data_IF_977977800897
#
_entry.id   IF_977977800897
#
_cell.length_a   1.000
_cell.length_b   1.000
_cell.length_c   1.000
_cell.angle_alpha   90.00
_cell.angle_beta   90.00
_cell.angle_gamma   90.00
#
_symmetry.space_group_name_H-M   'P 1'
#
loop_
_entity.id
_entity.type
_entity.pdbx_description
1 polymer ?
#
# COMPACT_ATOMS: atom_id res chain seq x y z
N UNK A 1 16.61 7.81 -7.41
CA UNK A 1 16.22 8.34 -6.47
C UNK A 1 14.92 8.68 -6.75
N UNK A 2 14.04 8.01 -6.40
CA UNK A 2 12.61 8.12 -7.11
C UNK A 2 12.02 8.55 -5.37
N UNK A 3 10.96 9.71 -6.03
CA UNK A 3 10.04 10.57 -5.45
C UNK A 3 8.55 10.29 -5.14
N UNK A 4 7.81 10.05 -4.31
CA UNK A 4 6.80 9.33 -4.01
C UNK A 4 5.46 10.31 -3.03
N UNK A 5 4.70 10.37 -3.29
CA UNK A 5 2.95 11.00 -2.27
C UNK A 5 2.33 10.25 -1.68
N UNK A 6 1.92 9.84 -0.49
CA UNK A 6 0.70 9.24 -0.26
C UNK A 6 -0.19 10.10 0.23
N UNK A 7 -1.42 10.83 -0.62
CA UNK A 7 -2.27 11.72 0.13
C UNK A 7 -3.24 10.35 1.40
N UNK A 8 -2.97 12.02 1.96
CA UNK A 8 -3.54 11.04 3.73
C UNK A 8 -5.46 10.96 3.62
N UNK A 9 -5.90 10.13 4.15
CA UNK A 9 -7.27 9.70 4.23
C UNK A 9 -7.88 10.71 4.95
N UNK A 10 -8.75 11.57 4.76
CA UNK A 10 -9.37 13.13 4.51
C UNK A 10 -10.41 12.54 6.01
N UNK A 11 -10.59 11.45 6.72
CA UNK A 11 -11.68 10.58 7.54
C UNK A 11 -10.57 10.52 9.12
N UNK A 12 -9.52 11.41 8.75
CA UNK A 12 -8.43 11.04 9.57
C UNK A 12 -8.95 12.38 11.02
N UNK A 13 -9.38 12.49 11.79
CA UNK A 13 -9.51 13.91 12.70
C UNK A 13 -8.49 14.45 12.78
N UNK A 14 -8.82 15.88 12.08
CA UNK A 14 -7.99 17.33 11.89
C UNK A 14 -7.64 17.35 13.35
N UNK A 15 -8.50 17.20 14.44
CA UNK A 15 -7.70 17.67 16.03
C UNK A 15 -6.52 16.87 16.05
N UNK A 16 -6.00 15.54 15.69
CA UNK A 16 -5.33 15.11 16.14
C UNK A 16 -4.04 14.52 14.75
N UNK A 17 -4.04 15.76 13.89
CA UNK A 17 -3.75 15.09 12.55
C UNK A 17 -1.87 15.17 12.89
N UNK A 18 -1.49 15.46 13.30
CA UNK A 18 0.01 15.26 14.01
C UNK A 18 0.49 14.24 14.59
N UNK A 19 -0.01 14.23 15.34
CA UNK A 19 0.23 12.55 15.79
C UNK A 19 -0.19 11.20 15.10
N UNK A 20 -1.10 11.61 14.39
CA UNK A 20 -1.76 10.76 13.45
C UNK A 20 -0.77 10.35 12.21
N UNK A 21 -0.45 11.70 11.68
CA UNK A 21 1.03 11.59 10.80
C UNK A 21 2.38 10.56 11.12
N UNK A 22 2.72 11.03 12.83
CA UNK A 22 4.32 10.40 13.44
C UNK A 22 3.59 9.02 13.13
N UNK A 23 2.74 8.43 13.70
CA UNK A 23 2.25 7.11 13.32
C UNK A 23 1.87 6.44 12.14
N UNK A 24 1.71 6.98 11.22
CA UNK A 24 1.17 6.86 9.58
C UNK A 24 3.07 6.91 9.26
N UNK A 25 3.92 7.89 9.24
CA UNK A 25 5.18 7.46 9.30
C UNK A 25 5.69 6.13 9.64
N UNK A 26 5.31 6.10 10.76
CA UNK A 26 6.06 4.41 11.50
C UNK A 26 5.38 3.63 10.87
N UNK A 27 3.92 3.40 10.75
CA UNK A 27 3.71 2.28 10.04
C UNK A 27 4.27 2.24 8.37
N UNK A 28 4.62 3.17 7.72
CA UNK A 28 4.51 2.88 6.65
C UNK A 28 6.58 2.14 6.37
N UNK A 29 6.77 2.88 7.67
CA UNK A 29 8.84 2.64 7.73
C UNK A 29 8.87 0.83 7.72
N UNK A 30 7.40 0.78 8.84
CA UNK A 30 7.22 -0.60 9.08
C UNK A 30 7.12 -1.48 7.68
N UNK A 31 6.32 -1.02 6.95
CA UNK A 31 5.50 -1.91 5.84
C UNK A 31 7.10 -1.63 4.56
N UNK A 32 7.86 -0.78 4.53
CA UNK A 32 8.52 -0.91 3.93
C UNK A 32 10.26 -1.14 4.37
N UNK A 33 9.97 -2.39 5.23
CA UNK A 33 11.54 -3.00 5.56
C UNK A 33 10.86 -4.50 5.15
N UNK A 34 9.88 -4.62 4.18
CA UNK A 34 9.45 -5.89 3.37
C UNK A 34 9.93 -5.63 1.53
N UNK A 35 10.18 -4.49 1.48
CA UNK A 35 10.51 -3.97 0.35
C UNK A 35 11.81 -4.18 -0.17
N UNK A 36 12.30 -4.08 -1.51
CA UNK A 36 13.57 -4.35 -2.02
C UNK A 36 14.57 -3.58 -1.68
N UNK A 37 14.08 -2.11 -1.93
CA UNK A 37 14.36 -1.09 -1.13
C UNK A 37 13.87 -0.16 -0.22
N UNK A 38 13.96 -0.30 0.91
CA UNK A 38 13.01 0.32 2.03
C UNK A 38 13.10 2.07 2.01
N UNK A 39 12.16 2.69 2.37
CA UNK A 39 12.10 4.22 2.54
C UNK A 39 12.96 4.59 3.10
N UNK A 40 13.33 5.56 2.68
CA UNK A 40 15.01 5.96 3.11
C UNK A 40 14.64 7.34 4.12
N UNK A 41 14.06 8.30 3.71
CA UNK A 41 13.49 9.39 4.39
C UNK A 41 12.47 9.95 3.80
N UNK A 42 11.45 10.40 4.71
CA UNK A 42 10.38 11.22 4.84
C UNK A 42 10.54 12.63 4.48
N UNK A 43 9.90 13.35 3.49
CA UNK A 43 10.95 14.62 3.01
C UNK A 43 9.47 15.75 3.37
N UNK A 44 9.63 16.68 3.63
CA UNK A 44 8.75 17.91 3.77
C UNK A 44 8.38 18.61 2.67
N UNK A 45 8.00 17.89 1.55
CA UNK A 45 8.45 18.60 0.37
C UNK A 45 6.82 19.57 -0.20
N UNK A 46 6.91 20.34 -0.05
CA UNK A 46 5.65 21.03 -0.62
C UNK A 46 5.60 20.71 -1.58
N UNK A 47 4.55 19.70 -2.18
CA UNK A 47 4.10 19.15 -3.65
C UNK A 47 2.69 19.81 -3.71
N UNK A 48 2.28 20.80 -3.24
CA UNK A 48 0.78 21.68 -3.31
C UNK A 48 -0.29 20.38 -3.21
N UNK A 49 -0.56 19.49 -2.11
CA UNK A 49 -1.30 18.03 -2.25
C UNK A 49 -1.35 18.58 -0.65
N UNK A 50 -2.84 18.85 -0.29
CA UNK A 50 -2.92 18.83 1.07
C UNK A 50 -2.89 17.81 2.03
N UNK A 51 -1.98 17.61 3.18
CA UNK A 51 -2.12 16.40 3.97
C UNK A 51 -1.09 15.16 3.12
N UNK A 52 -0.32 15.53 2.14
CA UNK A 52 0.54 14.54 1.75
C UNK A 52 1.26 13.83 2.37
N UNK A 53 2.35 13.09 2.84
CA UNK A 53 3.18 12.14 2.97
C UNK A 53 4.04 12.00 1.49
N UNK A 54 5.27 12.67 1.97
CA UNK A 54 6.10 12.15 0.87
C UNK A 54 7.22 11.70 1.72
N UNK A 55 7.99 10.84 0.13
CA UNK A 55 9.16 9.91 0.85
C UNK A 55 9.95 9.36 -0.51
N UNK A 56 11.17 8.55 -0.22
CA UNK A 56 11.96 8.28 -1.36
C UNK A 56 12.47 7.04 -1.40
N UNK A 57 12.77 6.34 -2.18
CA UNK A 57 12.92 5.19 -2.71
C UNK A 57 14.47 5.36 -3.62
N UNK A 58 15.61 4.09 -3.15
CA UNK A 58 16.25 4.16 -3.88
C UNK A 58 16.22 3.58 -5.46
N UNK A 59 15.13 2.46 -5.43
CA UNK A 59 14.72 2.03 -6.57
C UNK A 59 12.84 2.41 -6.85
N UNK A 60 12.43 2.00 -8.36
CA UNK A 60 11.34 2.27 -8.06
C UNK A 60 10.54 1.20 -7.53
N UNK A 61 9.19 1.52 -6.92
CA UNK A 61 8.05 0.56 -6.31
C UNK A 61 7.98 -0.36 -7.31
N UNK A 62 7.69 -1.40 -6.79
CA UNK A 62 7.32 -2.93 -7.35
C UNK A 62 5.97 -2.79 -7.09
N UNK A 63 5.22 -3.48 -8.18
CA UNK A 63 3.57 -3.72 -8.24
C UNK A 63 2.96 -4.05 -6.44
N UNK A 64 4.36 -5.28 -5.92
CA UNK A 64 3.93 -5.69 -4.45
C UNK A 64 3.68 -4.79 -3.27
N UNK A 65 4.86 -3.63 -3.67
CA UNK A 65 5.00 -2.58 -2.62
C UNK A 65 4.18 -1.86 -2.56
N UNK A 66 3.85 -1.21 -3.71
CA UNK A 66 2.91 -0.46 -4.17
C UNK A 66 1.27 -1.04 -3.41
N UNK A 67 1.00 -2.15 -3.74
CA UNK A 67 0.04 -3.45 -2.89
C UNK A 67 -0.09 -2.75 -1.16
N UNK A 68 0.89 -3.25 -1.15
CA UNK A 68 1.33 -3.15 0.49
C UNK A 68 1.31 -1.54 1.49
N UNK A 69 1.61 -0.53 0.73
CA UNK A 69 1.58 0.82 0.87
C UNK A 69 -0.36 0.98 0.74
N UNK A 70 -0.91 0.28 -0.06
CA UNK A 70 -1.92 0.64 -0.51
C UNK A 70 -3.00 -0.11 0.84
N UNK A 71 -2.38 -0.77 1.82
CA UNK A 71 -2.70 -1.77 2.72
C UNK A 71 -2.78 -0.46 3.85
N UNK A 72 -1.93 0.24 4.15
CA UNK A 72 -1.81 1.16 5.39
C UNK A 72 -3.23 2.22 5.75
N UNK A 73 -3.39 2.27 6.91
CA UNK A 73 -4.53 2.71 7.13
C UNK A 73 -4.44 4.41 6.66
N UNK A 74 -3.46 4.96 6.74
CA UNK A 74 -3.61 6.11 6.18
C UNK A 74 -4.05 6.14 5.00
N UNK A 75 -3.50 5.76 3.62
CA UNK A 75 -3.63 5.42 2.41
C UNK A 75 -5.07 6.12 1.89
N UNK A 76 -5.34 6.77 1.03
CA UNK A 76 -6.35 7.47 0.00
C UNK A 76 -5.82 7.72 -1.39
N UNK A 77 -4.47 7.66 -1.98
CA UNK A 77 -3.91 7.49 -3.10
C UNK A 77 -2.33 7.79 -2.73
N UNK A 78 -1.71 7.20 -3.92
CA UNK A 78 -0.20 7.24 -4.05
C UNK A 78 0.26 7.81 -5.64
N UNK A 79 1.16 8.99 -5.48
CA UNK A 79 1.64 9.59 -6.60
C UNK A 79 3.42 9.40 -6.48
N UNK A 80 3.77 9.07 -8.04
CA UNK A 80 4.95 9.23 -7.72
C UNK A 80 4.99 10.56 -8.16
N UNK A 81 6.00 11.36 -8.04
CA UNK A 81 6.64 12.86 -8.47
C UNK A 81 7.73 12.46 -9.14
N UNK A 82 7.35 12.71 -10.77
CA UNK A 82 7.92 12.65 -11.56
C UNK A 82 8.89 14.42 -12.20
N UNK A 83 9.41 14.65 -12.90
CA UNK A 83 10.00 15.74 -13.37
C UNK A 83 8.78 17.16 -13.19
N UNK A 84 9.59 18.38 -13.24
CA UNK A 84 8.70 19.81 -13.11
C UNK A 84 7.53 19.43 -11.84
N UNK A 85 7.63 18.48 -11.11
CA UNK A 85 6.20 18.21 -9.98
C UNK A 85 5.02 17.54 -10.42
N UNK A 86 5.30 16.90 -11.27
CA UNK A 86 3.67 16.13 -12.08
C UNK A 86 3.64 14.91 -10.89
N UNK A 87 2.64 14.95 -10.53
CA UNK A 87 1.94 13.73 -9.74
C UNK A 87 1.51 12.62 -10.83
N UNK A 88 2.06 11.88 -11.18
CA UNK A 88 1.96 10.36 -12.10
C UNK A 88 0.90 9.73 -10.60
N UNK A 89 -0.31 8.86 -10.88
CA UNK A 89 -0.84 8.32 -9.77
C UNK A 89 -0.41 6.71 -10.07
N UNK A 90 -0.52 6.29 -9.03
CA UNK A 90 -0.13 4.45 -9.09
C UNK A 90 -1.35 4.20 -7.95
N UNK A 91 -1.74 2.97 -8.73
CA UNK A 91 -3.17 2.45 -8.26
C UNK A 91 -2.55 1.22 -7.80
N UNK A 92 -2.73 0.56 -6.66
CA UNK A 92 -2.63 -0.39 -5.99
C UNK A 92 -3.73 -1.51 -6.35
N UNK A 93 -3.26 -2.64 -6.28
CA UNK A 93 -4.16 -3.68 -6.75
C UNK A 93 -5.12 -3.84 -5.32
N UNK A 94 -6.41 -4.38 -5.73
CA UNK A 94 -7.23 -4.46 -4.59
C UNK A 94 -6.99 -5.60 -3.43
N UNK A 95 -6.83 -5.38 -2.17
CA UNK A 95 -5.86 -6.04 -1.41
C UNK A 95 -7.49 -6.84 -0.77
N UNK A 96 -8.49 -6.26 -0.79
CA UNK A 96 -9.93 -6.65 -0.49
C UNK A 96 -10.25 -7.99 -1.54
N UNK A 97 -9.53 -7.89 -2.46
CA UNK A 97 -10.61 -9.40 -3.54
C UNK A 97 -9.48 -10.60 -3.00
N UNK A 98 -10.03 -11.61 -2.42
CA UNK A 98 -9.96 -12.81 -1.89
C UNK A 98 -9.20 -13.30 -3.58
N UNK A 99 -8.08 -14.12 -3.42
CA UNK A 99 -8.08 -14.91 -4.45
C UNK A 99 -8.97 -15.62 -4.96
N UNK A 100 -9.23 -16.40 -6.16
CA UNK A 100 -10.08 -16.84 -7.12
C UNK A 100 -10.07 -17.73 -6.59
N UNK A 101 -8.58 -19.00 -5.91
CA UNK A 101 -8.35 -19.79 -5.13
C UNK A 101 -9.18 -20.64 -4.11
N UNK A 102 -10.18 -19.71 -3.44
CA UNK A 102 -10.50 -19.38 -2.50
C UNK A 102 -11.84 -20.61 -2.59
N UNK A 103 -12.69 -19.97 -3.52
CA UNK A 103 -13.50 -20.68 -4.70
C UNK A 103 -13.57 -22.34 -4.99
N UNK A 104 -12.01 -22.16 -5.01
CA UNK A 104 -11.81 -23.76 -5.60
C UNK A 104 -11.78 -24.65 -4.60
N UNK A 105 -11.30 -24.04 -3.15
CA UNK A 105 -11.36 -24.68 -2.11
C UNK A 105 -12.48 -25.43 -1.63
N UNK A 106 -13.19 -24.91 -1.85
CA UNK A 106 -15.11 -25.66 -1.68
C UNK A 106 -15.70 -26.17 -2.48
N UNK A 107 -14.82 -26.70 -3.64
CA UNK A 107 -15.03 -27.46 -4.78
C UNK A 107 -14.62 -28.67 -4.99
N UNK A 108 -13.41 -28.99 -3.79
CA UNK A 108 -13.39 -30.75 -3.58
C UNK A 108 -14.07 -31.32 -3.18
N UNK A 109 -15.00 -31.37 -4.28
CA UNK A 109 -16.03 -32.63 -4.53
C UNK A 109 -15.34 -34.04 -4.16
N UNK A 110 -15.18 -34.19 -3.00
CA UNK A 110 -14.29 -35.53 -2.89
C UNK A 110 -14.71 -36.71 -3.36
N UNK A 111 -13.94 -37.26 -4.42
CA UNK A 111 -13.51 -38.93 -4.96
C UNK A 111 -14.77 -39.66 -3.75
N UNK A 112 -16.02 -39.96 -3.72
CA UNK A 112 -16.47 -40.54 -3.09
C UNK A 112 -15.53 -42.16 -3.17
N UNK A 113 -15.06 -42.67 -2.23
CA UNK A 113 -14.22 -43.53 -1.94
C UNK A 113 -15.38 -44.84 -2.08
N UNK A 114 -15.72 -45.23 -3.03
CA UNK A 114 -16.49 -46.72 -3.51
C UNK A 114 -15.93 -47.80 -3.22
N UNK A 115 -15.41 -48.10 -2.08
CA UNK A 115 -14.72 -49.18 -1.74
C UNK A 115 -15.36 -49.14 -0.12
N UNK A 116 -16.72 -50.18 -0.11
CA UNK A 116 -16.78 -50.82 0.83
C UNK A 116 -17.88 -52.19 -0.02
N UNK A 117 -16.91 -52.90 -0.30
CA UNK A 117 -17.58 -54.14 -0.60
C UNK A 117 -16.70 -54.99 0.24
N UNK A 118 -17.39 -55.73 1.34
CA UNK A 118 -17.17 -56.54 2.26
C UNK A 118 -18.06 -57.29 2.28
#
# INVERSE_FOLDING_TARGET
MFQYAILANPGHNRVYFDTSLVIACNELLAISQSFESPIEKFINKNVNLPAAICFTTKSPLKKVEIKMLGSSSIFYALFEIVEEGLLKPLMPEDFRKYPDSINRILRYNGKTNEQFTI
#
